data_IF_921962721488
#
_entry.id   IF_921962721488
#
_cell.length_a   1.000
_cell.length_b   1.000
_cell.length_c   1.000
_cell.angle_alpha   90.00
_cell.angle_beta   90.00
_cell.angle_gamma   90.00
#
_symmetry.space_group_name_H-M   'P 1'
#
loop_
_entity.id
_entity.type
_entity.pdbx_description
1 polymer ?
#
# COMPACT_ATOMS: atom_id res chain seq x y z
N UNK A 1 -15.13 48.42 11.86
CA UNK A 1 -14.49 48.25 12.63
C UNK A 1 -14.76 46.43 12.89
N UNK A 2 -16.05 46.54 13.41
CA UNK A 2 -16.81 45.27 14.04
C UNK A 2 -16.66 43.87 13.20
N UNK A 3 -17.03 43.94 11.25
CA UNK A 3 -17.40 43.16 10.72
C UNK A 3 -16.09 42.47 10.73
N UNK A 4 -14.77 43.21 10.08
CA UNK A 4 -13.52 42.49 10.56
C UNK A 4 -13.00 41.80 11.41
N UNK A 5 -13.44 42.80 12.70
CA UNK A 5 -12.86 41.70 13.87
C UNK A 5 -13.59 40.29 13.81
N UNK A 6 -14.58 40.61 13.48
CA UNK A 6 -15.63 38.74 13.70
C UNK A 6 -15.32 37.67 12.31
N UNK A 7 -14.61 38.53 11.52
CA UNK A 7 -14.48 37.88 9.97
C UNK A 7 -12.91 37.14 10.28
N UNK A 8 -12.15 37.96 11.30
CA UNK A 8 -10.81 37.24 11.83
C UNK A 8 -10.99 36.15 13.17
N UNK A 9 -11.70 36.43 13.66
CA UNK A 9 -12.43 35.23 14.73
C UNK A 9 -12.53 34.47 14.12
N UNK A 10 -13.69 35.15 13.33
CA UNK A 10 -14.39 33.09 12.57
C UNK A 10 -13.35 32.21 11.39
N UNK A 11 -12.00 33.23 11.16
CA UNK A 11 -11.33 32.41 10.45
C UNK A 11 -10.01 31.81 11.20
N UNK A 12 -10.05 32.48 12.44
CA UNK A 12 -9.24 32.02 13.44
C UNK A 12 -9.76 30.97 14.33
N UNK A 13 -10.59 30.71 14.74
CA UNK A 13 -11.74 29.68 15.14
C UNK A 13 -11.43 28.59 14.25
N UNK A 14 -11.88 28.98 12.34
CA UNK A 14 -12.14 27.68 11.33
C UNK A 14 -10.68 26.84 11.16
N UNK A 15 -9.46 28.09 11.54
CA UNK A 15 -8.29 27.57 11.60
C UNK A 15 -7.48 26.85 12.68
N UNK A 16 -8.28 26.73 13.51
CA UNK A 16 -8.39 25.72 14.95
C UNK A 16 -8.91 24.39 14.91
N UNK A 17 -9.62 24.26 13.79
CA UNK A 17 -10.49 23.22 13.59
C UNK A 17 -9.88 22.46 12.69
N UNK A 18 -9.14 22.63 12.24
CA UNK A 18 -8.05 21.70 10.76
C UNK A 18 -7.67 20.41 12.08
N UNK A 19 -8.29 19.74 11.86
CA UNK A 19 -7.97 18.24 12.44
C UNK A 19 -7.34 17.75 10.86
N UNK A 20 -5.62 17.77 11.50
CA UNK A 20 -4.88 16.72 10.31
C UNK A 20 -5.27 15.60 10.64
N UNK A 21 -6.07 14.72 9.33
CA UNK A 21 -5.98 13.19 9.05
C UNK A 21 -4.41 13.31 8.29
N UNK A 22 -3.95 12.08 9.67
CA UNK A 22 -2.43 11.70 8.65
C UNK A 22 -3.05 11.15 7.67
N UNK A 23 -2.83 11.25 6.08
CA UNK A 23 -2.67 10.23 4.72
C UNK A 23 -1.74 9.10 4.99
N UNK A 24 -2.52 7.91 4.71
CA UNK A 24 -1.24 6.89 4.62
C UNK A 24 -1.21 6.65 3.40
N UNK A 25 0.18 6.56 3.23
CA UNK A 25 0.80 6.41 1.64
C UNK A 25 1.43 5.00 1.32
N UNK A 26 1.50 4.50 0.38
CA UNK A 26 2.26 3.32 0.24
C UNK A 26 2.89 3.94 -0.91
N UNK A 27 4.41 3.29 -0.91
CA UNK A 27 5.37 3.55 -1.74
C UNK A 27 6.02 2.20 -2.38
N UNK A 28 6.74 2.02 -3.49
CA UNK A 28 6.89 0.83 -4.38
C UNK A 28 8.38 1.39 -5.19
N UNK A 29 9.33 0.67 -5.03
CA UNK A 29 10.64 1.07 -5.18
C UNK A 29 11.50 -0.51 -6.06
N UNK A 30 11.60 -0.41 -7.05
CA UNK A 30 11.61 0.67 -7.93
C UNK A 30 10.23 0.81 -8.72
N UNK A 31 10.12 1.82 -9.32
CA UNK A 31 8.62 2.01 -10.26
C UNK A 31 9.15 1.26 -11.32
N UNK A 32 10.03 1.03 -11.92
CA UNK A 32 9.87 0.38 -13.30
C UNK A 32 11.33 -0.29 -13.09
N UNK A 33 11.15 -1.46 -13.24
CA UNK A 33 12.58 -2.51 -13.22
C UNK A 33 12.53 -3.15 -14.22
N UNK A 34 13.18 -3.94 -15.31
CA UNK A 34 14.10 -4.36 -16.20
C UNK A 34 14.46 -5.19 -16.08
N UNK A 35 14.20 -6.93 -16.23
CA UNK A 35 14.67 -8.13 -16.38
C UNK A 35 14.80 -8.85 -17.08
N UNK A 36 15.79 -9.69 -17.31
CA UNK A 36 16.30 -10.76 -18.55
C UNK A 36 15.09 -12.10 -17.38
N UNK A 37 14.92 -13.01 -18.59
CA UNK A 37 14.71 -14.43 -18.13
C UNK A 37 15.62 -15.13 -17.28
N UNK A 38 15.16 -16.05 -16.39
CA UNK A 38 15.88 -16.53 -15.24
C UNK A 38 16.70 -15.45 -14.32
N UNK A 39 16.81 -14.09 -14.18
CA UNK A 39 17.11 -13.50 -12.73
C UNK A 39 15.98 -13.28 -11.88
N UNK A 40 16.54 -12.95 -10.81
CA UNK A 40 15.80 -12.58 -9.67
C UNK A 40 15.47 -10.94 -9.61
N UNK A 41 14.15 -10.45 -9.17
CA UNK A 41 13.55 -9.79 -9.10
C UNK A 41 13.07 -9.32 -8.19
N UNK A 42 13.30 -8.12 -7.19
CA UNK A 42 12.90 -7.63 -6.17
C UNK A 42 12.01 -6.03 -6.23
N UNK A 43 11.01 -5.89 -5.31
CA UNK A 43 9.88 -4.62 -5.37
C UNK A 43 9.60 -4.77 -3.91
N UNK A 44 9.91 -3.73 -3.47
CA UNK A 44 9.88 -3.39 -2.42
C UNK A 44 8.38 -2.31 -2.26
N UNK A 45 7.78 -2.57 -1.32
CA UNK A 45 6.55 -1.64 -0.83
C UNK A 45 7.22 -1.10 0.78
N UNK A 46 7.09 0.07 0.65
CA UNK A 46 7.04 0.91 1.77
C UNK A 46 5.91 1.90 2.64
N UNK A 47 5.43 1.52 3.61
CA UNK A 47 4.15 1.77 4.57
C UNK A 47 4.50 3.19 5.12
N UNK A 48 4.03 4.37 5.20
CA UNK A 48 4.20 5.47 6.06
C UNK A 48 4.09 5.20 7.06
N UNK A 49 3.19 4.20 7.92
CA UNK A 49 2.91 3.88 9.08
C UNK A 49 2.65 1.90 8.92
N UNK A 50 3.14 1.56 9.80
CA UNK A 50 2.83 0.00 9.94
C UNK A 50 0.78 -0.15 9.71
N UNK A 51 0.72 -1.43 9.15
CA UNK A 51 -0.42 -2.20 8.47
C UNK A 51 -0.88 -2.35 10.18
N UNK A 52 -2.22 -2.69 10.36
CA UNK A 52 -3.02 -2.33 11.61
C UNK A 52 -2.62 -4.30 12.25
N UNK A 53 -2.69 -5.29 11.22
CA UNK A 53 -2.30 -6.50 11.52
C UNK A 53 -0.59 -6.67 12.42
N UNK A 54 -0.94 -7.78 13.40
CA UNK A 54 -0.14 -8.37 14.32
C UNK A 54 1.58 -8.88 13.07
N UNK A 55 0.93 -9.04 12.21
CA UNK A 55 2.34 -9.18 10.95
C UNK A 55 1.22 -8.32 9.88
N UNK A 56 1.75 -7.63 9.25
CA UNK A 56 1.57 -6.88 8.25
C UNK A 56 0.50 -7.17 7.12
N UNK A 57 -0.58 -6.42 7.13
CA UNK A 57 -1.58 -7.03 6.27
C UNK A 57 -1.51 -6.32 4.45
N UNK A 58 -0.68 -7.18 4.19
CA UNK A 58 -0.22 -6.27 2.34
C UNK A 58 -0.43 -7.73 1.58
N UNK A 59 -0.88 -7.25 0.64
CA UNK A 59 -0.92 -8.28 -1.06
C UNK A 59 -0.31 -7.49 -2.06
N UNK A 60 -0.13 -8.43 -2.64
CA UNK A 60 0.46 -8.15 -4.27
C UNK A 60 -0.47 -8.42 -5.10
N UNK A 61 -0.08 -7.88 -5.99
CA UNK A 61 -1.13 -7.75 -7.24
C UNK A 61 -0.56 -8.02 -8.13
N UNK A 62 -0.53 -8.66 -9.60
CA UNK A 62 0.08 -8.64 -10.73
C UNK A 62 -1.12 -7.78 -11.65
N UNK A 63 -0.99 -6.97 -12.67
CA UNK A 63 -1.80 -6.67 -13.36
C UNK A 63 -1.29 -6.54 -14.90
N UNK A 64 -1.87 -7.25 -15.84
CA UNK A 64 -1.31 -7.93 -17.29
C UNK A 64 -1.90 -6.19 -18.27
N UNK A 65 -1.63 -6.29 -19.10
CA UNK A 65 -2.17 -4.70 -20.27
C UNK A 65 -3.33 -5.61 -20.52
N UNK A 66 -4.96 -5.00 -19.84
CA UNK A 66 -6.44 -5.35 -21.04
C UNK A 66 -6.76 -6.53 -19.62
N UNK A 67 -6.00 -6.61 -19.07
CA UNK A 67 -6.79 -7.62 -17.76
C UNK A 67 -7.27 -7.10 -16.55
N UNK A 68 -7.53 -7.68 -15.90
CA UNK A 68 -7.77 -7.15 -14.29
C UNK A 68 -6.68 -7.65 -13.43
N UNK A 69 -6.30 -7.33 -12.19
CA UNK A 69 -5.35 -7.25 -11.45
C UNK A 69 -5.85 -8.60 -10.72
N UNK A 70 -5.03 -9.72 -10.89
CA UNK A 70 -4.87 -10.74 -10.14
C UNK A 70 -4.12 -10.98 -8.79
N UNK A 71 -4.83 -11.14 -7.79
CA UNK A 71 -3.90 -11.22 -6.46
C UNK A 71 -2.80 -12.62 -6.46
N UNK A 72 -1.25 -12.40 -6.10
CA UNK A 72 -0.68 -13.21 -5.99
C UNK A 72 -0.24 -13.67 -4.17
N UNK A 73 -0.14 -12.39 -3.83
CA UNK A 73 0.32 -12.87 -2.27
C UNK A 73 -0.78 -12.12 -1.57
N UNK A 74 -1.12 -12.74 -0.26
CA UNK A 74 -1.81 -11.65 0.31
C UNK A 74 -1.02 -12.34 2.41
N UNK A 75 -1.51 -11.24 3.10
CA UNK A 75 -0.96 -11.42 4.77
C UNK A 75 0.52 -11.32 4.74
N UNK A 76 1.15 -10.55 3.73
CA UNK A 76 2.26 -10.31 3.71
C UNK A 76 3.63 -11.88 2.69
N UNK A 77 3.17 -12.68 3.56
CA UNK A 77 3.72 -14.15 2.88
C UNK A 77 2.88 -15.28 1.77
N UNK A 78 1.67 -15.05 2.59
CA UNK A 78 1.25 -16.67 1.84
C UNK A 78 0.46 -16.06 0.53
N UNK A 79 1.14 -17.38 -0.64
CA UNK A 79 0.51 -17.35 -2.14
C UNK A 79 -0.64 -17.96 -1.96
N UNK A 80 -1.31 -17.18 -2.85
CA UNK A 80 -2.16 -17.93 -3.62
C UNK A 80 -1.81 -19.38 -4.64
N UNK A 81 -3.10 -20.09 -4.34
CA UNK A 81 -2.26 -21.37 -5.18
C UNK A 81 -2.46 -21.71 -6.55
N UNK A 82 -2.98 -20.15 -6.94
CA UNK A 82 -2.42 -20.15 -8.54
C UNK A 82 -1.11 -19.24 -8.79
N UNK A 83 -0.64 -18.98 -7.89
CA UNK A 83 0.60 -18.44 -7.61
C UNK A 83 1.81 -19.49 -8.14
N UNK A 84 2.60 -19.04 -9.04
CA UNK A 84 3.57 -19.98 -8.93
C UNK A 84 4.48 -20.12 -7.45
N UNK A 85 5.20 -21.22 -7.83
CA UNK A 85 6.00 -20.91 -6.57
C UNK A 85 7.80 -20.42 -5.99
N UNK A 86 7.91 -19.56 -7.70
CA UNK A 86 8.54 -18.32 -7.83
C UNK A 86 8.26 -17.27 -7.39
N UNK A 87 7.81 -16.78 -7.13
CA UNK A 87 7.00 -15.57 -6.10
C UNK A 87 6.91 -16.28 -5.29
N UNK A 88 7.96 -14.81 -4.24
CA UNK A 88 7.55 -15.31 -2.32
C UNK A 88 7.70 -13.71 -1.80
N UNK A 89 6.71 -13.58 -1.07
CA UNK A 89 6.88 -12.40 -0.27
C UNK A 89 7.56 -12.32 1.04
N UNK A 90 8.03 -11.26 2.09
CA UNK A 90 8.48 -11.16 2.92
C UNK A 90 8.32 -9.73 3.38
N UNK A 91 9.21 -9.53 4.68
CA UNK A 91 9.21 -7.83 5.21
C UNK A 91 8.54 -8.29 6.55
N UNK A 92 8.47 -7.09 7.06
CA UNK A 92 7.39 -6.73 8.51
C UNK A 92 7.58 -5.36 8.64
N UNK A 93 6.39 -4.84 9.51
CA UNK A 93 6.39 -3.64 9.83
C UNK A 93 5.87 -2.73 8.34
N UNK A 94 6.50 -2.10 8.21
CA UNK A 94 6.12 -1.18 6.70
C UNK A 94 7.09 -1.65 5.66
N UNK A 95 8.31 -2.38 5.73
CA UNK A 95 8.88 -2.53 4.57
C UNK A 95 8.58 -4.07 4.23
N UNK A 96 7.82 -4.10 2.96
CA UNK A 96 7.84 -5.50 2.19
C UNK A 96 8.04 -5.74 1.19
N UNK A 97 8.60 -6.86 0.92
CA UNK A 97 9.41 -6.94 -0.84
C UNK A 97 8.42 -8.36 -0.99
N UNK A 98 8.30 -8.02 -2.31
CA UNK A 98 7.85 -9.01 -3.53
C UNK A 98 9.17 -9.43 -3.74
N UNK A 99 9.54 -11.05 -4.08
CA UNK A 99 10.94 -11.42 -4.83
C UNK A 99 10.48 -12.60 -5.45
N UNK A 100 10.71 -12.02 -7.19
CA UNK A 100 10.13 -13.17 -8.15
C UNK A 100 11.81 -13.78 -8.50
N UNK A 101 11.87 -15.23 -8.32
CA UNK A 101 13.07 -16.27 -8.27
C UNK A 101 13.09 -16.52 -10.06
N UNK A 102 14.03 -16.14 -10.60
CA UNK A 102 13.73 -17.04 -11.96
C UNK A 102 12.68 -16.46 -12.88
N UNK A 103 12.39 -15.09 -12.95
CA UNK A 103 11.98 -14.27 -13.60
C UNK A 103 11.37 -14.65 -15.20
N UNK A 104 10.08 -14.82 -15.54
CA UNK A 104 9.93 -15.54 -16.94
C UNK A 104 9.18 -14.47 -17.74
N UNK A 105 9.31 -14.73 -19.34
CA UNK A 105 8.67 -13.71 -19.91
C UNK A 105 6.81 -13.30 -19.48
N UNK A 106 6.09 -14.53 -18.90
CA UNK A 106 4.31 -14.46 -18.46
C UNK A 106 4.88 -13.62 -17.31
N UNK A 107 5.65 -13.17 -16.94
CA UNK A 107 5.99 -12.04 -15.47
C UNK A 107 5.58 -10.69 -15.22
N UNK A 108 5.65 -10.57 -16.90
CA UNK A 108 5.49 -9.14 -17.26
C UNK A 108 4.75 -8.41 -17.23
N UNK A 109 4.40 -7.06 -16.35
CA UNK A 109 3.51 -6.72 -15.87
C UNK A 109 3.38 -5.51 -14.92
N UNK A 110 2.49 -4.90 -14.73
CA UNK A 110 2.32 -3.76 -13.29
C UNK A 110 2.16 -5.03 -11.82
N UNK A 111 2.94 -4.27 -11.26
CA UNK A 111 2.77 -4.89 -9.93
C UNK A 111 2.41 -4.06 -8.87
N UNK A 112 1.61 -4.00 -8.23
CA UNK A 112 0.58 -3.13 -6.65
C UNK A 112 0.76 -3.69 -5.91
N UNK A 113 1.63 -3.28 -4.84
CA UNK A 113 1.41 -3.30 -3.28
C UNK A 113 -0.01 -2.42 -2.86
N UNK A 114 -0.73 -3.41 -2.05
CA UNK A 114 -1.90 -2.80 -1.00
C UNK A 114 -1.72 -3.32 0.31
N UNK A 115 -2.13 -2.22 0.83
CA UNK A 115 -1.93 -2.38 2.46
C UNK A 115 -3.22 -1.99 3.38
N UNK A 116 -3.80 -2.65 4.39
CA UNK A 116 -4.70 -2.84 4.69
C UNK A 116 -4.72 -2.33 6.40
N UNK A 117 -5.18 -1.01 6.11
CA UNK A 117 -5.42 -0.22 7.76
C UNK A 117 -6.39 0.25 8.09
N UNK A 118 -6.74 0.51 9.50
CA UNK A 118 -7.52 0.21 10.68
C UNK A 118 -7.47 2.10 11.10
N UNK A 119 -8.64 2.25 10.87
CA UNK A 119 -9.03 4.04 11.60
C UNK A 119 -9.55 3.32 12.76
N UNK A 120 -9.41 3.43 14.23
CA UNK A 120 -10.21 3.79 14.93
C UNK A 120 -11.72 4.73 14.95
N UNK A 121 -12.84 4.41 14.68
CA UNK A 121 -13.91 5.47 14.87
C UNK A 121 -14.11 5.67 16.27
N UNK A 122 -14.92 6.66 16.53
CA UNK A 122 -15.77 7.34 17.59
C UNK A 122 -15.86 6.71 18.90
N UNK A 123 -16.21 4.87 18.45
CA UNK A 123 -16.36 3.57 19.28
C UNK A 123 -15.41 3.04 19.62
N UNK A 124 -14.37 3.43 18.79
CA UNK A 124 -13.16 2.11 18.89
C UNK A 124 -13.51 1.08 18.20
N UNK A 125 -13.94 0.96 17.21
CA UNK A 125 -14.05 0.25 16.07
C UNK A 125 -13.28 0.55 14.60
N UNK A 126 -12.74 -0.87 14.29
CA UNK A 126 -12.12 -0.52 13.27
C UNK A 126 -12.59 -0.20 12.26
N UNK A 127 -12.50 0.62 11.55
CA UNK A 127 -12.47 1.04 10.34
C UNK A 127 -11.62 0.83 9.29
N UNK A 128 -11.80 0.11 8.30
CA UNK A 128 -10.81 -0.93 7.22
C UNK A 128 -10.19 -0.01 5.87
N UNK A 129 -9.58 0.96 6.05
CA UNK A 129 -8.94 1.44 4.76
C UNK A 129 -7.67 0.81 3.82
N UNK A 130 -8.05 0.61 2.58
CA UNK A 130 -7.01 -0.28 1.89
C UNK A 130 -6.44 0.63 0.89
N UNK A 131 -5.22 0.64 1.20
CA UNK A 131 -5.07 2.02 0.51
C UNK A 131 -3.31 1.19 -0.67
N UNK A 132 -3.58 1.22 -1.82
CA UNK A 132 -2.95 0.87 -3.19
C UNK A 132 -1.33 1.41 -3.30
N UNK A 133 -0.30 1.04 -3.54
CA UNK A 133 0.61 2.54 -4.40
C UNK A 133 -0.07 3.62 -5.03
N UNK A 134 0.83 4.16 -5.09
CA UNK A 134 0.59 5.27 -5.97
C UNK A 134 1.44 5.44 -7.28
#
# INVERSE_FOLDING_TARGET
MTFIIIFIWTLLYCFTLQVSRAQITVTQTPSVKTATPGENVEMNCNLSSPAYCTTPCVAWYLQKPGAAAKLLIYWTKSRTSETPSRFSGSGSHSDITLTISGVQTEDAGYYYCQSFHCRADSDGYCVGDRVFTQ
#
